data_IF_139148824387
#
_entry.id   IF_139148824387
#
_cell.length_a   1.000
_cell.length_b   1.000
_cell.length_c   1.000
_cell.angle_alpha   90.00
_cell.angle_beta   90.00
_cell.angle_gamma   90.00
#
_symmetry.space_group_name_H-M   'P 1'
#
loop_
_entity.id
_entity.type
_entity.pdbx_description
1 polymer ?
#
# COMPACT_ATOMS: atom_id res chain seq x y z
N UNK A 1 -7.90 16.37 -3.64
CA UNK A 1 -7.06 15.72 -4.29
C UNK A 1 -7.32 15.55 -6.12
N UNK A 2 -9.20 15.04 -6.14
CA UNK A 2 -8.92 14.52 -7.88
C UNK A 2 -8.47 15.37 -8.79
N UNK A 3 -8.82 17.06 -8.65
CA UNK A 3 -8.31 18.06 -9.67
C UNK A 3 -6.55 18.15 -9.68
N UNK A 4 -6.11 18.16 -8.59
CA UNK A 4 -4.81 17.82 -8.88
C UNK A 4 -4.08 16.54 -9.36
N UNK A 5 -4.93 15.46 -9.09
CA UNK A 5 -4.02 14.39 -9.67
C UNK A 5 -4.65 14.34 -11.64
N UNK A 6 -5.53 15.22 -11.89
CA UNK A 6 -5.72 15.19 -13.45
C UNK A 6 -5.09 16.48 -13.74
N UNK A 7 -4.84 17.24 -13.30
CA UNK A 7 -3.96 18.43 -13.61
C UNK A 7 -2.30 17.79 -13.44
N UNK A 8 -1.90 16.74 -12.40
CA UNK A 8 -0.35 16.47 -12.61
C UNK A 8 -0.12 15.27 -13.68
N UNK A 9 -1.66 14.56 -14.15
CA UNK A 9 -1.24 13.49 -15.45
C UNK A 9 -1.26 14.32 -16.76
N UNK A 10 -1.11 15.28 -17.01
CA UNK A 10 -0.78 16.54 -18.06
C UNK A 10 0.82 16.49 -18.27
N UNK A 11 1.44 16.38 -17.34
CA UNK A 11 2.62 16.66 -17.18
C UNK A 11 3.55 15.67 -16.95
N UNK A 12 2.80 14.52 -16.08
CA UNK A 12 3.61 13.45 -15.32
C UNK A 12 2.78 11.97 -15.49
N UNK A 13 3.71 11.35 -16.45
CA UNK A 13 2.99 9.51 -16.22
C UNK A 13 2.61 9.07 -14.89
N UNK A 14 1.50 9.13 -14.52
CA UNK A 14 1.03 7.99 -13.87
C UNK A 14 0.60 6.73 -14.47
N UNK A 15 1.70 5.31 -13.52
CA UNK A 15 1.44 4.23 -14.43
C UNK A 15 -0.04 3.73 -13.09
N UNK A 16 0.34 3.83 -11.86
CA UNK A 16 -0.53 3.27 -10.99
C UNK A 16 -1.09 4.22 -9.98
N UNK A 17 -2.30 3.68 -9.59
CA UNK A 17 -3.29 4.75 -8.69
C UNK A 17 -3.90 3.50 -7.58
N UNK A 18 -3.86 3.84 -6.60
CA UNK A 18 -4.43 2.72 -5.70
C UNK A 18 -5.63 3.95 -4.41
N UNK A 19 -6.59 3.21 -4.16
CA UNK A 19 -7.38 3.97 -3.44
C UNK A 19 -7.80 3.05 -2.88
N UNK A 20 -8.29 3.12 -1.61
CA UNK A 20 -9.86 2.32 -0.54
C UNK A 20 -11.03 2.75 -0.95
N UNK A 21 -11.02 4.15 -1.42
CA UNK A 21 -12.57 4.03 -1.78
C UNK A 21 -13.05 3.90 -3.29
N UNK A 22 -14.19 3.18 -3.74
CA UNK A 22 -14.57 2.97 -4.86
C UNK A 22 -14.71 4.04 -5.49
N UNK A 23 -16.09 5.13 -4.42
CA UNK A 23 -16.28 6.24 -5.16
C UNK A 23 -15.12 7.28 -5.60
N UNK A 24 -13.89 7.45 -5.10
CA UNK A 24 -13.16 7.99 -6.03
C UNK A 24 -12.88 7.23 -7.36
N UNK A 25 -12.75 6.19 -7.50
CA UNK A 25 -12.74 5.72 -8.68
C UNK A 25 -13.88 5.57 -10.34
N UNK A 26 -14.71 5.74 -9.11
CA UNK A 26 -15.98 6.23 -10.34
C UNK A 26 -15.59 7.75 -10.65
N UNK A 27 -15.91 8.04 -9.37
CA UNK A 27 -15.38 10.32 -10.16
C UNK A 27 -14.33 10.45 -10.99
N UNK A 28 -13.35 9.95 -10.77
CA UNK A 28 -12.01 10.00 -11.39
C UNK A 28 -11.82 9.27 -12.88
N UNK A 29 -12.36 7.80 -12.99
CA UNK A 29 -12.04 6.76 -14.02
C UNK A 29 -12.36 7.43 -15.06
N UNK A 30 -13.14 7.89 -15.48
CA UNK A 30 -13.74 8.73 -17.09
C UNK A 30 -12.97 9.92 -17.76
N UNK A 31 -12.19 10.56 -16.70
CA UNK A 31 -11.84 11.36 -16.69
C UNK A 31 -9.93 11.35 -17.23
N UNK A 32 -9.50 10.29 -17.24
CA UNK A 32 -8.14 9.78 -16.96
C UNK A 32 -7.38 9.77 -18.71
N UNK A 33 -8.79 9.00 -19.23
CA UNK A 33 -9.03 9.12 -20.98
C UNK A 33 -8.22 7.13 -21.16
N UNK A 34 -8.09 7.29 -22.13
CA UNK A 34 -7.43 6.19 -22.80
C UNK A 34 -6.34 5.52 -22.05
N UNK A 35 -5.53 6.62 -21.39
CA UNK A 35 -3.65 6.05 -21.73
C UNK A 35 -4.04 6.80 -19.97
N UNK A 36 -5.13 6.20 -18.68
CA UNK A 36 -4.62 6.47 -18.01
C UNK A 36 -4.36 5.53 -16.33
N UNK A 37 -4.02 6.02 -15.48
CA UNK A 37 -3.22 4.78 -14.86
C UNK A 37 -4.03 3.42 -14.63
N UNK A 38 -3.05 2.64 -14.37
CA UNK A 38 -4.04 1.28 -13.66
C UNK A 38 -4.46 1.81 -12.37
N UNK A 39 -5.59 1.48 -12.16
CA UNK A 39 -6.56 1.60 -10.65
C UNK A 39 -6.19 0.17 -10.24
N UNK A 40 -6.15 0.28 -8.81
CA UNK A 40 -5.55 -0.69 -7.73
C UNK A 40 -6.57 -0.48 -6.71
N UNK A 41 -7.20 -1.62 -6.46
CA UNK A 41 -7.88 -1.22 -5.51
C UNK A 41 -7.61 -1.98 -3.92
N UNK A 42 -7.77 -0.83 -2.93
CA UNK A 42 -6.83 -1.27 -1.70
C UNK A 42 -7.69 -1.69 -0.65
N UNK A 43 -8.09 -2.91 -0.44
CA UNK A 43 -8.68 -3.47 0.97
C UNK A 43 -7.58 -2.58 1.92
N UNK A 44 -8.61 -2.55 2.87
CA UNK A 44 -7.98 -2.66 4.70
C UNK A 44 -8.30 -4.30 5.35
N UNK A 45 -8.61 -3.66 6.28
CA UNK A 45 -9.01 -4.93 7.68
C UNK A 45 -10.85 -5.32 7.27
N UNK A 46 -10.83 -6.77 7.28
CA UNK A 46 -11.57 -7.40 6.69
C UNK A 46 -13.53 -6.74 7.61
N UNK A 47 -12.85 -6.19 8.61
CA UNK A 47 -14.16 -5.61 9.63
C UNK A 47 -13.95 -3.90 9.32
N UNK A 48 -13.53 -3.45 9.15
CA UNK A 48 -13.56 -1.89 8.37
C UNK A 48 -14.09 -1.40 7.06
N UNK A 49 -15.11 -0.76 7.05
CA UNK A 49 -16.44 -0.36 6.72
C UNK A 49 -16.23 0.30 5.30
N UNK A 50 -16.24 0.33 3.86
CA UNK A 50 -15.59 1.14 2.83
C UNK A 50 -17.04 2.13 2.48
N UNK A 51 -16.51 3.25 2.67
CA UNK A 51 -17.53 4.28 2.94
C UNK A 51 -18.86 4.45 2.06
N UNK A 52 -18.15 4.01 0.89
CA UNK A 52 -19.07 3.94 -0.36
C UNK A 52 -20.14 3.51 -0.41
N UNK A 53 -19.89 2.20 -0.96
CA UNK A 53 -20.96 1.11 -0.67
C UNK A 53 -21.70 0.19 0.68
N UNK A 54 -20.66 1.10 1.88
CA UNK A 54 -21.54 1.05 3.56
C UNK A 54 -21.55 -0.86 3.61
N UNK A 55 -20.39 -1.44 2.69
CA UNK A 55 -20.26 -3.01 3.08
C UNK A 55 -18.62 -2.97 3.76
N UNK A 56 -18.84 -4.25 4.36
CA UNK A 56 -17.08 -4.29 4.78
C UNK A 56 -16.28 -4.60 3.72
N UNK A 57 -15.15 -4.46 3.74
CA UNK A 57 -14.17 -4.70 2.73
C UNK A 57 -14.02 -6.68 2.90
N UNK A 58 -14.11 -7.10 4.30
CA UNK A 58 -14.39 -8.87 4.09
C UNK A 58 -15.96 -9.06 2.95
N UNK A 59 -16.67 -8.26 2.78
CA UNK A 59 -18.23 -8.51 2.40
C UNK A 59 -17.13 -8.48 0.43
N UNK A 60 -17.20 -7.47 0.29
CA UNK A 60 -16.34 -6.61 -0.76
C UNK A 60 -15.56 -7.77 -1.36
N UNK A 61 -14.34 -8.55 -0.85
CA UNK A 61 -13.77 -9.61 -1.25
C UNK A 61 -14.29 -10.35 -1.71
N UNK A 62 -15.36 -11.28 -1.68
CA UNK A 62 -16.52 -12.05 -2.39
C UNK A 62 -17.20 -11.75 -3.53
N UNK A 63 -17.20 -10.33 -3.82
CA UNK A 63 -17.25 -10.05 -5.22
C UNK A 63 -16.50 -9.48 -6.12
N UNK A 64 -15.90 -10.34 -6.46
CA UNK A 64 -14.37 -9.27 -7.68
C UNK A 64 -14.89 -8.86 -8.80
N UNK A 65 -15.79 -9.69 -9.76
CA UNK A 65 -16.72 -9.29 -10.50
C UNK A 65 -17.19 -7.98 -10.58
N UNK A 66 -17.35 -7.17 -9.21
CA UNK A 66 -18.02 -5.72 -9.02
C UNK A 66 -16.75 -5.22 -8.68
N UNK A 67 -15.78 -5.68 -8.18
CA UNK A 67 -14.21 -4.76 -8.19
C UNK A 67 -13.58 -4.46 -9.53
N UNK A 68 -13.79 -5.58 -10.80
CA UNK A 68 -12.67 -5.48 -12.11
C UNK A 68 -13.62 -4.50 -12.33
N UNK A 69 -14.74 -4.26 -12.46
CA UNK A 69 -15.38 -2.81 -13.14
C UNK A 69 -15.01 -1.34 -12.91
N UNK A 70 -14.06 -1.29 -11.48
CA UNK A 70 -13.43 -0.19 -11.76
C UNK A 70 -12.09 0.00 -11.93
N UNK A 71 -11.44 -1.24 -11.36
CA UNK A 71 -10.16 -1.88 -10.82
C UNK A 71 -9.64 -2.83 -11.95
N UNK A 72 -7.94 -2.52 -12.20
CA UNK A 72 -7.19 -3.62 -12.94
C UNK A 72 -6.71 -4.35 -12.04
N UNK A 73 -6.05 -4.07 -10.47
CA UNK A 73 -5.69 -4.82 -9.77
C UNK A 73 -6.62 -4.60 -8.35
N UNK A 74 -6.27 -5.45 -7.32
CA UNK A 74 -5.98 -5.10 -5.82
C UNK A 74 -5.07 -4.99 -4.66
N UNK A 75 -5.21 -4.39 -3.85
CA UNK A 75 -3.97 -4.52 -2.71
C UNK A 75 -4.41 -4.92 -1.47
N UNK A 76 -4.11 -5.96 -1.00
CA UNK A 76 -4.77 -6.37 -0.31
C UNK A 76 -3.81 -7.12 1.54
N UNK A 77 -3.95 -6.58 2.59
CA UNK A 77 -3.25 -7.47 3.96
C UNK A 77 -2.98 -9.09 3.16
N UNK A 78 -1.75 -9.32 3.71
CA UNK A 78 -1.03 -10.40 3.65
C UNK A 78 -2.14 -11.57 4.30
N UNK A 79 -3.36 -10.96 5.44
CA UNK A 79 -4.36 -11.75 5.96
C UNK A 79 -5.43 -12.58 4.78
N UNK A 80 -5.53 -11.72 3.91
CA UNK A 80 -6.81 -12.33 3.32
C UNK A 80 -6.34 -13.39 2.18
N UNK A 81 -4.66 -13.85 2.27
CA UNK A 81 -4.35 -15.15 1.66
C UNK A 81 -3.90 -15.54 2.43
N UNK A 82 -3.12 -15.89 3.32
CA UNK A 82 -2.64 -16.57 4.23
C UNK A 82 -3.03 -15.50 5.75
N UNK A 83 -4.44 -16.70 6.27
CA UNK A 83 -4.67 -15.73 7.43
C UNK A 83 -4.08 -16.97 8.77
N UNK A 84 -3.86 -16.37 9.90
CA UNK A 84 -3.44 -16.84 10.55
C UNK A 84 -3.74 -16.39 11.95
N UNK A 85 -3.27 -17.47 12.77
CA UNK A 85 -4.99 -18.09 13.75
C UNK A 85 -4.23 -16.80 14.84
N UNK A 86 -5.15 -16.94 16.36
CA UNK A 86 -4.57 -16.57 17.75
C UNK A 86 -2.98 -16.58 18.06
N UNK A 87 -2.94 -17.88 18.05
CA UNK A 87 -0.79 -18.76 18.34
C UNK A 87 -0.63 -18.18 16.92
N UNK A 88 -0.24 -17.35 16.82
CA UNK A 88 0.30 -16.97 15.37
C UNK A 88 1.23 -17.98 14.39
N UNK A 89 0.12 -19.06 13.76
CA UNK A 89 0.19 -20.03 13.02
C UNK A 89 -0.53 -20.03 11.79
N UNK A 90 -0.03 -19.87 10.82
CA UNK A 90 -0.65 -20.24 9.54
C UNK A 90 -1.83 -21.44 9.01
N UNK A 91 -3.02 -20.83 8.67
CA UNK A 91 -4.07 -21.22 8.40
C UNK A 91 -3.69 -21.66 6.97
N UNK A 92 -5.19 -22.92 6.61
CA UNK A 92 -4.98 -23.16 5.15
C UNK A 92 -5.51 -21.53 4.26
N UNK A 93 -4.19 -21.35 3.07
CA UNK A 93 -4.94 -20.18 2.40
C UNK A 93 -5.76 -20.26 1.90
N UNK A 94 -6.21 -19.08 1.14
CA UNK A 94 -7.44 -19.12 0.65
C UNK A 94 -7.66 -19.30 -0.73
N UNK A 95 -8.60 -18.89 -1.12
CA UNK A 95 -8.44 -19.26 -2.77
C UNK A 95 -8.93 -17.43 -3.62
N UNK A 96 -8.36 -16.67 -2.89
CA UNK A 96 -8.50 -15.32 -3.14
C UNK A 96 -7.82 -14.95 -4.54
N UNK A 97 -6.28 -14.94 -4.02
CA UNK A 97 -5.42 -14.93 -5.67
C UNK A 97 -5.89 -15.47 -6.92
N UNK A 98 -6.49 -17.00 -6.98
CA UNK A 98 -7.05 -17.55 -7.88
C UNK A 98 -8.33 -17.44 -8.37
N UNK A 99 -9.34 -16.89 -7.23
CA UNK A 99 -10.44 -15.86 -7.75
C UNK A 99 -10.13 -14.67 -8.87
N UNK A 100 -9.10 -13.99 -8.11
CA UNK A 100 -8.76 -12.76 -8.37
C UNK A 100 -8.62 -12.57 -9.74
N UNK A 101 -7.44 -13.71 -9.78
CA UNK A 101 -6.79 -13.92 -11.39
C UNK A 101 -7.92 -14.30 -12.85
N UNK A 102 -8.66 -15.33 -11.93
CA UNK A 102 -9.73 -15.70 -12.86
C UNK A 102 -10.50 -14.28 -12.89
N UNK A 103 -11.11 -13.52 -12.46
CA UNK A 103 -11.78 -12.34 -12.93
C UNK A 103 -10.78 -10.90 -13.87
N UNK A 104 -9.25 -11.36 -13.90
CA UNK A 104 -8.38 -10.36 -14.68
C UNK A 104 -7.74 -9.34 -13.86
N UNK A 105 -7.81 -9.52 -12.04
CA UNK A 105 -7.18 -8.48 -11.40
C UNK A 105 -6.11 -8.86 -11.09
N UNK A 106 -5.22 -8.01 -11.10
CA UNK A 106 -3.86 -8.60 -10.38
C UNK A 106 -3.98 -8.22 -8.99
N UNK A 107 -2.90 -9.42 -8.14
CA UNK A 107 -2.99 -8.82 -7.02
C UNK A 107 -1.58 -8.73 -6.19
N UNK A 108 -1.61 -7.77 -5.44
CA UNK A 108 -0.79 -7.16 -4.68
C UNK A 108 -0.59 -7.59 -3.10
N UNK A 109 0.20 -8.20 -2.46
CA UNK A 109 -0.23 -8.15 -1.41
C UNK A 109 0.78 -6.88 -0.47
N UNK A 110 0.45 -6.83 0.86
CA UNK A 110 1.02 -5.45 1.86
C UNK A 110 0.81 -6.62 3.40
N UNK A 111 1.64 -5.62 4.11
CA UNK A 111 2.15 -5.90 5.51
C UNK A 111 3.45 -6.92 5.40
N UNK A 112 4.07 -6.42 4.65
CA UNK A 112 6.02 -7.51 4.40
C UNK A 112 6.62 -6.21 5.66
N UNK A 113 7.14 -7.11 6.70
CA UNK A 113 8.15 -6.44 7.16
C UNK A 113 9.17 -6.93 7.88
N UNK A 114 10.38 -7.48 8.40
CA UNK A 114 11.34 -7.84 8.76
C UNK A 114 11.56 -8.03 10.73
N UNK A 115 10.81 -6.82 10.81
CA UNK A 115 10.82 -6.65 11.93
C UNK A 115 9.64 -7.04 12.81
N UNK A 116 8.36 -7.28 12.53
CA UNK A 116 7.08 -7.35 12.63
C UNK A 116 6.19 -8.66 12.29
N UNK A 117 5.46 -8.69 13.41
CA UNK A 117 4.35 -10.17 13.25
C UNK A 117 4.97 -11.05 12.04
N UNK A 118 5.55 -12.03 12.08
CA UNK A 118 5.92 -12.67 10.66
C UNK A 118 4.88 -14.13 11.94
N UNK A 119 4.28 -15.13 10.99
CA UNK A 119 3.67 -16.67 11.28
C UNK A 119 5.51 -17.05 11.60
N UNK A 120 5.20 -18.70 12.69
CA UNK A 120 5.85 -19.01 13.52
C UNK A 120 6.04 -20.04 12.37
N UNK A 121 5.24 -20.21 11.03
CA UNK A 121 5.49 -21.50 10.04
C UNK A 121 6.82 -20.46 9.71
N UNK A 122 7.10 -19.58 9.39
CA UNK A 122 8.55 -19.11 8.48
C UNK A 122 9.64 -19.43 9.64
N UNK A 123 9.17 -19.36 10.69
CA UNK A 123 10.30 -19.82 11.76
C UNK A 123 11.37 -18.60 11.59
N UNK A 124 11.11 -17.27 12.04
CA UNK A 124 11.27 -15.61 11.60
C UNK A 124 12.33 -15.42 10.44
N UNK A 125 12.13 -16.16 9.43
CA UNK A 125 12.89 -15.99 8.16
C UNK A 125 11.94 -15.30 7.33
N UNK A 126 12.01 -13.82 7.29
CA UNK A 126 11.14 -12.63 6.04
C UNK A 126 11.41 -13.49 4.59
N UNK A 127 12.49 -14.14 4.20
CA UNK A 127 13.20 -14.65 2.90
C UNK A 127 11.76 -15.55 2.80
N UNK A 128 11.63 -16.41 3.75
CA UNK A 128 10.79 -17.43 3.42
C UNK A 128 9.17 -17.20 3.72
N UNK A 129 8.39 -16.09 4.19
CA UNK A 129 7.47 -15.32 3.90
C UNK A 129 7.46 -14.94 2.64
N UNK A 130 8.34 -14.05 1.92
CA UNK A 130 8.19 -13.51 1.02
C UNK A 130 8.34 -14.71 -0.32
N UNK A 131 8.95 -15.79 -0.42
CA UNK A 131 8.75 -16.52 -1.55
C UNK A 131 7.37 -17.58 -1.12
N UNK A 132 6.44 -17.87 -0.57
CA UNK A 132 5.58 -17.66 0.07
C UNK A 132 4.60 -17.86 -0.68
N UNK A 133 4.52 -16.29 -0.91
CA UNK A 133 3.85 -15.08 -1.84
C UNK A 133 3.83 -15.65 -3.23
N UNK A 134 5.36 -15.02 -3.92
CA UNK A 134 5.44 -15.72 -4.73
C UNK A 134 5.24 -16.72 -5.97
N UNK A 135 5.64 -17.91 -5.41
CA UNK A 135 5.03 -19.16 -5.97
C UNK A 135 5.31 -19.64 -4.88
N UNK A 136 4.30 -20.58 -4.27
CA UNK A 136 4.02 -21.73 -3.58
C UNK A 136 3.92 -22.98 -4.07
N UNK A 137 3.49 -23.02 -5.67
CA UNK A 137 2.67 -24.10 -6.30
C UNK A 137 0.96 -24.04 -6.16
N UNK A 138 0.71 -23.48 -5.67
CA UNK A 138 -0.92 -23.51 -5.27
C UNK A 138 -1.34 -21.89 -5.89
N UNK A 139 -0.51 -20.90 -5.89
CA UNK A 139 -0.51 -19.25 -6.18
C UNK A 139 0.78 -19.10 -6.44
N UNK A 140 0.69 -17.89 -6.77
CA UNK A 140 1.75 -16.72 -7.20
C UNK A 140 0.50 -15.39 -7.12
N UNK A 141 1.28 -14.08 -6.58
CA UNK A 141 1.04 -12.67 -6.20
C UNK A 141 1.56 -12.33 -7.17
N UNK A 142 1.11 -10.77 -8.28
CA UNK A 142 1.80 -10.05 -8.67
C UNK A 142 2.79 -9.04 -8.13
N UNK A 143 3.01 -9.24 -7.15
CA UNK A 143 3.73 -8.27 -6.02
C UNK A 143 3.47 -8.31 -4.87
N UNK A 144 4.71 -7.56 -3.89
CA UNK A 144 4.47 -7.14 -2.72
C UNK A 144 4.50 -5.65 -2.61
N UNK A 145 3.88 -5.69 -1.44
CA UNK A 145 4.48 -3.95 -0.98
C UNK A 145 5.01 -4.35 0.83
N UNK A 146 6.32 -3.95 0.55
CA UNK A 146 6.97 -4.39 1.86
C UNK A 146 8.13 -2.90 2.17
N UNK A 147 7.64 -2.81 3.50
CA UNK A 147 8.60 -1.86 4.47
C UNK A 147 9.98 -1.97 4.24
N UNK A 148 10.76 -3.66 3.78
CA UNK A 148 11.96 -3.89 3.44
C UNK A 148 12.42 -4.02 2.33
N UNK A 149 12.38 -3.27 1.07
CA UNK A 149 12.68 -3.36 -0.10
C UNK A 149 13.78 -4.70 -0.67
N UNK A 150 15.02 -4.39 0.06
CA UNK A 150 16.10 -5.11 -0.02
C UNK A 150 15.82 -6.85 0.40
N UNK A 151 14.89 -6.80 0.85
CA UNK A 151 14.81 -8.28 1.57
C UNK A 151 13.30 -8.72 0.28
N UNK A 152 12.54 -8.13 0.53
CA UNK A 152 11.51 -8.49 -1.16
C UNK A 152 12.42 -9.00 -2.57
N UNK A 153 13.24 -7.63 -2.75
CA UNK A 153 14.55 -8.07 -3.69
C UNK A 153 15.19 -9.08 -4.00
N UNK A 154 16.23 -9.85 -2.68
CA UNK A 154 16.46 -10.38 -2.70
C UNK A 154 15.63 -12.30 -2.62
N UNK A 155 14.19 -12.03 -2.06
CA UNK A 155 13.56 -12.76 -2.95
C UNK A 155 13.08 -13.41 -3.80
N UNK A 156 13.17 -12.08 -4.78
CA UNK A 156 13.04 -12.69 -6.38
C UNK A 156 14.36 -13.04 -6.58
N UNK A 157 15.09 -12.63 -6.78
CA UNK A 157 16.67 -13.24 -6.97
C UNK A 157 16.79 -14.10 -6.51
N UNK A 158 16.38 -14.89 -4.80
CA UNK A 158 16.70 -16.14 -4.88
C UNK A 158 15.71 -17.22 -5.24
N UNK A 159 14.06 -16.75 -5.48
CA UNK A 159 13.40 -17.06 -6.53
C UNK A 159 13.85 -17.57 -7.75
N UNK A 160 14.55 -16.63 -8.71
CA UNK A 160 14.74 -16.78 -9.90
C UNK A 160 16.30 -17.40 -10.03
N UNK A 161 16.76 -17.84 -9.40
CA UNK A 161 18.14 -19.07 -9.16
C UNK A 161 17.28 -20.76 -9.04
N UNK A 162 15.63 -21.00 -8.58
CA UNK A 162 15.54 -22.10 -8.77
C UNK A 162 15.21 -22.63 -9.49
N UNK A 163 15.13 -22.42 -11.05
CA UNK A 163 15.02 -22.96 -12.34
C UNK A 163 14.12 -23.71 -12.92
N UNK A 164 13.54 -23.16 -13.94
CA UNK A 164 12.72 -23.44 -15.26
C UNK A 164 11.67 -24.24 -15.62
N UNK A 165 11.16 -24.58 -14.35
CA UNK A 165 9.83 -25.30 -13.96
C UNK A 165 8.76 -24.40 -13.60
N UNK A 166 9.32 -23.11 -13.05
CA UNK A 166 8.35 -22.03 -12.99
C UNK A 166 8.71 -21.44 -14.15
N UNK A 167 7.44 -20.99 -15.28
CA UNK A 167 6.95 -20.65 -15.95
C UNK A 167 7.34 -19.16 -16.01
N UNK A 168 9.07 -18.43 -16.43
CA UNK A 168 9.21 -17.52 -16.05
C UNK A 168 8.47 -16.24 -17.07
N UNK A 169 7.30 -16.16 -16.26
CA UNK A 169 7.03 -13.98 -16.34
C UNK A 169 8.23 -13.60 -15.64
N UNK A 170 9.49 -13.41 -15.66
CA UNK A 170 10.25 -12.98 -15.23
C UNK A 170 9.89 -11.09 -15.46
N UNK A 171 8.90 -11.15 -15.72
CA UNK A 171 8.32 -9.45 -15.94
C UNK A 171 7.02 -9.24 -15.11
N UNK A 172 6.21 -9.84 -14.51
CA UNK A 172 5.32 -10.53 -13.75
C UNK A 172 4.63 -10.43 -12.32
N UNK A 173 5.77 -10.26 -11.46
CA UNK A 173 5.89 -9.60 -10.31
C UNK A 173 6.48 -8.57 -9.76
N UNK A 174 6.18 -7.47 -9.24
CA UNK A 174 6.51 -5.77 -8.97
C UNK A 174 7.03 -6.34 -6.71
N UNK A 175 8.38 -5.70 -6.49
CA UNK A 175 8.25 -5.28 -5.53
C UNK A 175 8.16 -3.56 -5.33
N UNK A 176 7.28 -3.77 -4.64
CA UNK A 176 6.94 -2.10 -4.06
C UNK A 176 7.29 -1.62 -2.49
N UNK A 177 7.88 -0.53 -2.75
CA UNK A 177 8.66 0.27 -1.54
C UNK A 177 7.43 0.41 -1.02
N UNK A 178 6.99 0.44 0.24
CA UNK A 178 6.07 0.91 1.20
C UNK A 178 6.19 2.40 1.53
N UNK A 179 6.05 3.66 0.91
CA UNK A 179 6.77 5.06 1.32
C UNK A 179 8.61 4.78 1.33
N UNK A 180 9.33 4.07 0.50
CA UNK A 180 10.38 3.89 0.43
C UNK A 180 10.46 2.55 1.23
N UNK A 181 12.26 2.64 1.85
CA UNK A 181 12.50 1.46 2.53
C UNK A 181 12.41 2.05 4.28
N UNK A 182 11.02 2.27 4.35
CA UNK A 182 10.51 2.74 5.50
C UNK A 182 10.27 2.17 7.01
N UNK A 183 11.55 0.69 7.05
CA UNK A 183 11.80 0.03 7.84
C UNK A 183 13.15 0.32 8.41
N UNK A 184 14.08 0.87 7.50
CA UNK A 184 15.51 1.66 7.50
C UNK A 184 15.47 2.82 7.73
N UNK A 185 14.58 3.91 6.99
CA UNK A 185 14.37 4.72 7.70
C UNK A 185 13.37 5.60 7.56
N UNK A 186 12.42 6.85 8.35
CA UNK A 186 11.37 7.55 7.90
C UNK A 186 10.78 7.43 6.56
N UNK A 187 9.48 6.62 6.65
CA UNK A 187 8.86 6.54 5.49
C UNK A 187 8.25 7.95 4.73
N UNK A 188 8.10 8.42 3.54
CA UNK A 188 8.38 9.14 2.88
C UNK A 188 9.21 10.41 2.54
N UNK A 189 10.55 10.04 2.64
CA UNK A 189 11.82 10.73 2.90
C UNK A 189 12.56 10.47 1.83
N UNK A 190 13.71 11.80 1.20
CA UNK A 190 14.33 11.43 -0.21
C UNK A 190 15.37 10.43 0.30
N UNK A 191 15.95 10.55 1.38
CA UNK A 191 16.55 9.04 1.82
C UNK A 191 16.11 7.74 1.65
N UNK A 192 14.36 7.65 2.60
CA UNK A 192 13.53 6.30 2.34
C UNK A 192 13.76 5.47 0.57
N UNK A 193 13.18 7.09 -0.04
CA UNK A 193 13.08 6.68 -1.23
C UNK A 193 14.48 6.27 -2.17
N UNK A 194 15.50 6.92 -1.76
CA UNK A 194 16.46 6.34 -2.76
C UNK A 194 16.97 5.43 -2.45
N UNK A 195 16.86 4.98 -1.16
CA UNK A 195 17.44 3.42 -0.22
C UNK A 195 16.55 2.80 -1.21
N UNK A 196 15.39 2.59 -1.34
CA UNK A 196 14.30 2.22 -2.01
C UNK A 196 14.97 1.28 -3.55
N UNK A 197 15.14 3.10 -4.14
CA UNK A 197 15.84 2.21 -5.43
C UNK A 197 16.88 1.45 -5.21
N UNK A 198 17.88 2.55 -4.65
CA UNK A 198 19.21 1.05 -4.67
C UNK A 198 19.07 -0.22 -4.14
N UNK A 199 17.95 -0.69 -3.03
CA UNK A 199 17.52 -2.03 -3.02
C UNK A 199 16.57 -2.69 -3.90
N UNK A 200 16.86 -2.36 -4.96
CA UNK A 200 16.15 -2.96 -6.06
C UNK A 200 14.49 -2.33 -6.24
N UNK A 201 13.57 -1.73 -5.65
CA UNK A 201 12.47 -1.97 -6.18
C UNK A 201 11.88 -1.72 -7.53
N UNK A 202 11.38 -2.17 -8.05
CA UNK A 202 10.18 -1.77 -8.95
C UNK A 202 9.05 -0.17 -8.58
N UNK A 203 8.37 -0.42 -8.01
CA UNK A 203 7.42 0.40 -7.73
C UNK A 203 7.71 1.68 -6.21
N UNK A 204 7.82 2.74 -6.01
CA UNK A 204 8.03 3.52 -5.03
C UNK A 204 6.20 4.07 -4.45
N UNK A 205 6.13 3.18 -3.53
CA UNK A 205 4.67 3.84 -2.90
C UNK A 205 4.99 5.28 -2.64
N UNK A 206 3.93 6.12 -2.46
CA UNK A 206 3.55 7.53 -1.89
C UNK A 206 2.50 7.83 -1.38
N UNK A 207 2.41 7.83 -0.45
CA UNK A 207 0.61 7.66 0.64
C UNK A 207 0.84 9.27 0.09
N UNK A 208 0.05 9.69 -0.75
CA UNK A 208 -0.34 11.43 -0.58
C UNK A 208 -1.37 12.02 0.08
N UNK A 209 -0.97 13.25 0.83
CA UNK A 209 -1.56 14.26 1.58
C UNK A 209 -1.55 15.37 1.18
N UNK A 210 -2.24 16.39 1.58
CA UNK A 210 -2.66 17.53 1.00
C UNK A 210 -2.05 18.49 2.12
N UNK A 211 -1.70 19.81 1.77
CA UNK A 211 -1.82 20.88 2.87
C UNK A 211 -2.90 21.69 2.70
N UNK A 212 -3.16 22.66 3.86
CA UNK A 212 -4.50 23.76 3.60
C UNK A 212 -4.33 24.66 2.50
N UNK A 213 -3.03 24.63 2.14
CA UNK A 213 -2.52 25.63 0.86
C UNK A 213 -2.67 25.03 -0.41
N UNK A 214 -3.25 23.81 -0.33
CA UNK A 214 -3.14 22.73 -1.64
C UNK A 214 -1.96 22.58 -2.04
N UNK A 215 -1.18 22.22 -1.68
CA UNK A 215 -0.17 21.64 -2.02
C UNK A 215 0.27 20.19 -1.65
N UNK A 216 0.24 18.98 -2.60
CA UNK A 216 0.54 17.45 -2.38
C UNK A 216 1.43 17.25 -1.72
N UNK A 217 1.96 16.40 -1.28
CA UNK A 217 3.12 15.41 -0.64
C UNK A 217 2.71 14.07 -0.04
N UNK A 218 4.12 12.96 -0.21
CA UNK A 218 4.15 12.38 0.38
C UNK A 218 3.98 11.98 2.20
N UNK A 219 3.06 11.64 2.70
CA UNK A 219 3.23 11.50 4.00
C UNK A 219 2.56 10.26 4.55
N UNK A 220 2.96 9.16 5.00
CA UNK A 220 2.11 7.72 5.53
C UNK A 220 0.81 8.24 6.43
N UNK A 221 0.37 9.30 6.81
CA UNK A 221 -0.79 9.59 7.35
C UNK A 221 -1.11 10.85 6.70
N UNK A 222 -2.55 11.48 7.34
CA UNK A 222 -3.10 12.64 7.11
C UNK A 222 -3.11 13.24 8.49
N UNK A 223 -2.58 12.47 10.04
CA UNK A 223 -2.85 13.15 11.01
C UNK A 223 -1.10 12.72 11.68
N UNK A 224 -0.58 14.35 11.05
CA UNK A 224 0.95 14.62 11.36
C UNK A 224 1.23 13.97 12.66
N UNK A 225 0.42 13.52 13.73
CA UNK A 225 1.34 12.89 15.44
C UNK A 225 1.51 11.49 14.96
N UNK A 226 1.17 10.97 13.74
CA UNK A 226 1.85 9.77 13.74
C UNK A 226 3.05 9.42 12.84
N UNK A 227 3.55 10.38 12.55
CA UNK A 227 4.95 10.28 11.45
C UNK A 227 5.61 11.42 11.51
N UNK A 228 5.21 12.82 12.38
CA UNK A 228 5.88 14.06 12.41
C UNK A 228 6.43 14.49 13.98
N UNK A 229 7.25 15.43 13.94
CA UNK A 229 7.34 15.97 15.78
C UNK A 229 6.10 16.91 15.65
N UNK A 230 5.48 17.53 15.43
CA UNK A 230 4.20 17.99 15.59
C UNK A 230 3.82 18.49 16.69
N UNK A 231 3.47 17.10 17.81
CA UNK A 231 3.70 17.31 18.83
C UNK A 231 4.11 18.18 19.74
N UNK A 232 5.39 18.32 19.41
CA UNK A 232 6.25 19.48 20.39
C UNK A 232 6.48 20.71 19.39
N UNK A 233 5.65 21.09 17.82
CA UNK A 233 5.39 22.20 17.47
C UNK A 233 4.59 23.19 17.95
N UNK A 234 4.32 24.67 17.90
CA UNK A 234 3.19 25.10 18.36
C UNK A 234 2.18 24.98 17.42
N UNK A 235 2.39 24.35 16.75
CA UNK A 235 0.99 23.92 15.39
C UNK A 235 0.15 23.12 16.78
N UNK A 236 0.97 22.50 17.66
CA UNK A 236 -0.75 21.21 18.15
C UNK A 236 -1.37 22.27 18.73
N UNK A 237 -2.00 23.52 19.08
CA UNK A 237 -3.05 24.26 19.11
C UNK A 237 -4.24 24.16 18.28
N UNK A 238 -3.89 23.51 17.13
CA UNK A 238 -4.16 23.50 15.64
C UNK A 238 -5.30 22.30 15.61
N UNK A 239 -5.16 21.42 17.07
CA UNK A 239 -5.71 19.93 16.64
C UNK A 239 -7.31 19.78 16.67
N UNK A 240 -7.99 19.10 15.59
CA UNK A 240 -9.43 19.23 15.90
C UNK A 240 -9.83 17.75 15.46
N UNK A 241 -11.24 17.59 16.10
CA UNK A 241 -11.59 16.54 15.76
C UNK A 241 -12.60 16.00 13.99
N UNK A 242 -11.80 15.27 13.55
CA UNK A 242 -12.62 15.17 11.99
C UNK A 242 -13.18 13.83 12.23
N UNK A 243 -14.52 13.02 12.64
CA UNK A 243 -15.12 12.42 13.38
C UNK A 243 -15.40 11.12 11.43
N UNK A 244 -15.27 11.71 10.18
CA UNK A 244 -14.79 10.82 9.35
C UNK A 244 -13.52 9.87 9.14
N UNK A 245 -12.58 10.76 9.99
CA UNK A 245 -11.38 9.91 9.94
C UNK A 245 -11.22 9.26 10.85
N UNK A 246 -11.67 10.02 12.17
CA UNK A 246 -10.62 9.52 13.66
C UNK A 246 -11.59 9.89 14.58
N UNK A 247 -12.33 8.98 15.75
CA UNK A 247 -12.99 9.72 16.87
C UNK A 247 -12.43 10.81 17.64
N UNK A 248 -11.03 10.45 18.15
CA UNK A 248 -10.35 11.27 18.32
C UNK A 248 -9.76 12.76 17.60
N UNK A 249 -9.10 13.70 18.41
CA UNK A 249 -8.73 14.61 17.92
C UNK A 249 -7.35 14.43 17.66
N UNK A 250 -6.90 14.89 16.14
CA UNK A 250 -5.63 15.07 15.58
C UNK A 250 -5.12 16.02 14.89
N UNK A 251 -3.99 16.31 14.38
CA UNK A 251 -3.41 17.04 13.98
C UNK A 251 -3.20 17.50 12.54
N UNK A 252 -4.41 17.10 11.62
CA UNK A 252 -4.42 16.95 10.16
C UNK A 252 -3.51 17.78 9.27
N UNK A 253 -2.40 17.26 8.20
CA UNK A 253 -1.80 17.67 6.89
C UNK A 253 -2.68 18.73 6.21
N UNK A 254 -4.17 19.04 6.18
CA UNK A 254 -4.94 20.19 5.49
C UNK A 254 -5.26 21.19 6.41
N UNK A 255 -4.72 21.14 7.76
CA UNK A 255 -5.14 22.55 8.71
C UNK A 255 -3.58 22.95 8.41
N UNK A 256 -2.54 22.72 7.79
CA UNK A 256 -1.62 23.47 8.15
C UNK A 256 -1.09 23.90 6.31
N UNK A 257 -0.15 25.13 6.35
CA UNK A 257 0.04 25.44 4.90
C UNK A 257 1.53 24.42 4.73
N UNK A 258 1.97 24.17 3.42
CA UNK A 258 3.09 23.30 3.12
C UNK A 258 4.19 24.55 4.01
N UNK A 259 4.31 25.62 3.57
CA UNK A 259 5.22 26.25 4.68
C UNK A 259 5.47 25.98 5.87
N UNK A 260 4.48 25.57 6.56
CA UNK A 260 4.47 25.25 8.07
C UNK A 260 4.83 23.57 7.86
N UNK A 261 4.74 23.13 7.19
CA UNK A 261 4.93 21.70 7.60
C UNK A 261 6.02 21.20 6.73
N UNK A 262 6.64 21.82 6.09
CA UNK A 262 8.61 21.66 6.22
C UNK A 262 9.30 21.97 7.05
N UNK A 263 8.84 23.07 8.42
CA UNK A 263 9.53 23.18 9.63
C UNK A 263 9.67 21.93 10.49
N UNK A 264 8.49 20.92 9.91
CA UNK A 264 8.06 19.88 11.09
C UNK A 264 9.35 18.76 10.51
N UNK A 265 9.66 18.09 11.69
CA UNK A 265 11.20 17.03 11.31
C UNK A 265 10.10 15.24 11.12
N UNK A 266 10.64 14.14 10.40
CA UNK A 266 9.81 13.42 10.01
C UNK A 266 10.31 12.49 11.17
N UNK A 267 9.66 11.40 12.22
CA UNK A 267 10.03 10.73 13.28
C UNK A 267 9.65 9.07 12.65
N UNK A 268 10.81 8.24 12.86
CA UNK A 268 10.20 6.72 12.54
C UNK A 268 9.09 6.42 13.25
N UNK A 269 8.43 5.82 12.82
CA UNK A 269 6.80 5.37 13.59
C UNK A 269 7.52 4.07 14.45
N UNK A 270 7.42 4.18 15.73
CA UNK A 270 7.51 3.69 17.26
C UNK A 270 6.38 2.84 17.07
#
# INVERSE_FOLDING_TARGET
MSRFLLSVSKTVIIDYLSSPELKFFRDIGSRFGKTGPKFVFRFLEKDEVEVSTNQTYGSLMTNLTFIKMFASGVLVPKSYIWPVDEDQYLLPHTTFVQDAHKEGLQVYASGFANDFDLAYNYSYDPLAEYLSFMDNGNFSVDGVVSDFPLTASSAVDCFSHLGSTASSTQGDFFVISKNGASGDYPGCSDLAYSKAIEDGADIIDCAIQMSSDGIPFCLNSSNLLEGTNVFQSPFINRSSTVPEIAPHAGLYSFSLRWTEIKTLRRKFPI
#
